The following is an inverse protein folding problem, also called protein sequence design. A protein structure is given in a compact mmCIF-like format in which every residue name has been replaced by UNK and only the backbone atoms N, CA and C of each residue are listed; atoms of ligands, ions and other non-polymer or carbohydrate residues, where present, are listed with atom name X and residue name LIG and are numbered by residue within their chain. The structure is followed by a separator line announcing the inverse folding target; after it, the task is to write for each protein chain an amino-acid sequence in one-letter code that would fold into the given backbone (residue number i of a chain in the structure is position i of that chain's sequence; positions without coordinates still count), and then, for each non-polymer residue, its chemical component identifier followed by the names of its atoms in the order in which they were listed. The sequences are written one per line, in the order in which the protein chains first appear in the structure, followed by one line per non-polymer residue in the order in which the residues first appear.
data_IF_959403764113
#
_entry.id   IF_959403764113
#
_cell.length_a   1.000
_cell.length_b   1.000
_cell.length_c   1.000
_cell.angle_alpha   90.00
_cell.angle_beta   90.00
_cell.angle_gamma   90.00
#
_symmetry.space_group_name_H-M   'P 1'
#
loop_
_entity.id
_entity.type
_entity.pdbx_description
1 polymer ?
#
# COMPACT_ATOMS: atom_id res chain seq x y z
N UNK A 1 10.45 21.38 -0.11
CA UNK A 1 10.86 20.39 0.42
C UNK A 1 10.82 19.00 -0.89
N UNK A 2 9.43 18.21 -0.52
CA UNK A 2 9.13 17.15 -1.40
C UNK A 2 9.46 17.12 -2.96
N UNK A 3 8.84 18.36 -3.11
CA UNK A 3 9.01 18.58 -4.35
C UNK A 3 10.20 18.62 -5.27
N UNK A 4 11.13 19.20 -4.79
CA UNK A 4 12.85 19.47 -4.76
C UNK A 4 13.26 18.31 -4.58
N UNK A 5 13.01 17.59 -3.36
CA UNK A 5 13.53 16.08 -3.23
C UNK A 5 13.23 15.48 -4.74
N UNK A 6 12.46 15.30 -5.03
CA UNK A 6 11.55 14.68 -5.99
C UNK A 6 12.57 15.06 -7.75
N UNK A 7 12.54 16.39 -7.69
CA UNK A 7 12.94 16.87 -9.28
C UNK A 7 14.20 16.53 -9.34
N UNK A 8 14.60 16.61 -8.22
CA UNK A 8 16.16 16.29 -7.53
C UNK A 8 16.62 14.71 -8.04
N UNK A 9 15.77 14.23 -8.23
CA UNK A 9 16.19 12.71 -8.26
C UNK A 9 16.69 12.05 -6.77
N UNK A 10 16.69 12.70 -6.06
CA UNK A 10 17.11 12.01 -4.30
C UNK A 10 18.79 12.78 -4.08
N UNK A 11 19.02 13.75 -4.81
CA UNK A 11 20.19 14.49 -4.65
C UNK A 11 19.86 15.62 -3.75
N UNK A 12 18.48 16.01 -3.16
CA UNK A 12 18.72 17.13 -2.43
C UNK A 12 18.20 16.48 -0.93
N UNK A 13 19.02 16.03 -0.07
CA UNK A 13 18.45 15.65 1.11
C UNK A 13 17.72 15.43 2.19
N UNK A 14 17.42 16.65 1.98
CA UNK A 14 16.48 17.24 3.29
C UNK A 14 15.36 17.05 3.47
N UNK A 15 14.39 16.88 2.73
CA UNK A 15 13.00 15.94 3.18
C UNK A 15 13.55 14.18 3.60
N UNK A 16 14.31 14.02 3.01
CA UNK A 16 14.78 12.42 3.37
C UNK A 16 15.29 12.24 5.01
N UNK A 17 16.34 13.36 5.20
CA UNK A 17 16.46 13.37 6.35
C UNK A 17 15.79 14.31 7.59
N UNK A 18 14.56 14.56 7.43
CA UNK A 18 13.43 15.24 8.10
C UNK A 18 12.92 13.99 8.61
N UNK A 19 12.00 12.58 7.99
CA UNK A 19 12.00 12.02 7.64
C UNK A 19 12.55 10.82 8.68
N UNK A 20 13.96 10.56 8.07
CA UNK A 20 14.90 9.61 9.47
C UNK A 20 14.47 10.04 10.49
N UNK A 21 14.75 11.14 10.97
CA UNK A 21 15.13 11.65 12.57
C UNK A 21 13.56 11.70 12.72
N UNK A 22 12.37 11.81 12.40
CA UNK A 22 10.96 11.65 12.62
C UNK A 22 11.13 9.61 13.10
N UNK A 23 11.33 9.42 12.05
CA UNK A 23 10.80 7.65 12.41
C UNK A 23 11.84 7.33 13.10
N UNK A 24 13.09 8.29 13.50
CA UNK A 24 13.93 7.32 14.40
C UNK A 24 13.43 8.09 15.91
N UNK A 25 12.53 8.95 15.89
CA UNK A 25 11.96 9.28 17.01
C UNK A 25 11.01 8.65 17.85
N UNK A 26 10.28 8.37 16.66
CA UNK A 26 8.78 7.02 16.79
C UNK A 26 9.35 5.82 17.48
N UNK A 27 10.62 5.38 17.51
CA UNK A 27 10.62 4.01 17.88
C UNK A 27 10.83 4.34 19.46
N UNK A 28 11.19 5.23 20.12
CA UNK A 28 11.44 5.32 21.24
C UNK A 28 9.49 5.17 22.16
N UNK A 29 8.96 5.73 21.35
CA UNK A 29 7.78 6.09 21.80
C UNK A 29 6.84 4.50 21.61
N UNK A 30 7.11 4.09 20.63
CA UNK A 30 6.76 2.47 20.51
C UNK A 30 7.39 1.57 21.70
N UNK A 31 8.50 1.39 21.87
CA UNK A 31 9.44 0.83 23.13
C UNK A 31 8.47 1.15 24.23
N UNK A 32 8.74 2.70 24.84
CA UNK A 32 7.70 3.02 26.07
C UNK A 32 6.02 2.31 25.76
N UNK A 33 5.27 2.65 24.68
CA UNK A 33 4.07 1.62 24.19
C UNK A 33 4.03 0.14 24.58
N UNK A 34 5.03 -0.43 24.39
CA UNK A 34 5.37 -1.86 24.03
C UNK A 34 4.93 -2.84 22.67
N UNK A 35 4.83 -1.43 21.58
CA UNK A 35 4.21 -1.74 20.45
C UNK A 35 5.42 -2.25 19.75
N UNK A 36 5.85 -3.56 19.06
CA UNK A 36 6.76 -3.86 18.24
C UNK A 36 6.15 -3.28 16.80
N UNK A 37 7.07 -2.51 16.07
CA UNK A 37 6.64 -2.03 14.83
C UNK A 37 7.04 -3.02 14.00
N UNK A 38 6.20 -3.74 12.81
CA UNK A 38 6.32 -4.44 11.42
C UNK A 38 7.39 -3.93 11.01
N UNK A 39 8.48 -4.67 10.34
CA UNK A 39 9.70 -4.48 9.48
C UNK A 39 9.27 -5.22 8.11
N UNK A 40 8.92 -6.04 7.98
CA UNK A 40 8.75 -6.94 6.70
C UNK A 40 6.80 -6.83 6.37
N UNK A 41 6.87 -7.14 5.00
CA UNK A 41 5.26 -7.17 4.80
C UNK A 41 4.40 -8.27 5.67
N UNK A 42 4.94 -9.89 5.78
CA UNK A 42 4.37 -10.63 6.77
C UNK A 42 4.04 -10.24 8.09
N UNK A 43 5.24 -9.68 8.80
CA UNK A 43 4.66 -8.98 9.67
C UNK A 43 3.68 -7.77 10.37
N UNK A 44 3.52 -6.85 8.63
CA UNK A 44 2.27 -5.70 8.39
C UNK A 44 1.23 -6.61 8.38
N UNK A 45 1.29 -7.48 7.66
CA UNK A 45 0.03 -8.10 6.60
C UNK A 45 -0.40 -9.31 7.96
N UNK A 46 -0.66 -9.17 8.93
CA UNK A 46 -1.75 -10.45 9.62
C UNK A 46 -2.48 -11.30 9.25
N UNK A 47 -2.83 -12.25 8.44
CA UNK A 47 -3.12 -13.23 8.29
C UNK A 47 -4.05 -13.49 9.56
N UNK A 48 -5.09 -12.99 9.99
CA UNK A 48 -6.17 -14.06 11.09
C UNK A 48 -6.25 -15.18 10.20
N UNK A 49 -5.27 -16.00 11.35
CA UNK A 49 -5.94 -17.68 10.67
C UNK A 49 -7.59 -17.49 11.04
N UNK A 50 -8.54 -17.87 10.35
CA UNK A 50 -9.68 -18.02 10.92
C UNK A 50 -10.33 -18.98 12.18
N UNK A 51 -10.53 -18.99 13.19
CA UNK A 51 -10.34 -19.87 14.37
C UNK A 51 -11.19 -20.95 13.11
N UNK A 52 -10.94 -21.86 13.74
CA UNK A 52 -11.30 -23.45 12.98
C UNK A 52 -12.63 -23.25 13.03
N UNK A 53 -12.99 -23.58 12.09
CA UNK A 53 -15.14 -23.60 11.94
C UNK A 53 -16.06 -24.41 13.56
N UNK A 54 -15.88 -23.58 14.13
CA UNK A 54 -16.90 -24.63 14.82
C UNK A 54 -18.01 -24.73 13.88
N UNK A 55 -18.53 -25.86 14.31
CA UNK A 55 -19.15 -26.95 13.45
C UNK A 55 -20.89 -26.27 13.39
N UNK A 56 -20.97 -25.18 12.82
CA UNK A 56 -22.47 -24.76 12.97
C UNK A 56 -22.62 -22.53 12.23
N UNK A 57 -21.47 -22.79 11.51
CA UNK A 57 -21.40 -21.55 10.77
C UNK A 57 -21.50 -21.93 9.10
N UNK A 58 -22.74 -22.23 9.00
CA UNK A 58 -22.82 -23.03 7.56
C UNK A 58 -23.89 -21.98 6.72
N UNK A 59 -23.37 -20.79 7.07
CA UNK A 59 -24.87 -19.59 6.25
C UNK A 59 -23.78 -18.13 5.80
N UNK A 60 -23.87 -17.73 4.68
CA UNK A 60 -23.24 -16.55 4.03
C UNK A 60 -22.38 -16.35 3.04
N UNK A 61 -21.45 -17.17 2.82
CA UNK A 61 -20.83 -16.58 1.82
C UNK A 61 -20.22 -18.02 0.69
N UNK A 62 -21.41 -18.10 -0.08
CA UNK A 62 -21.16 -19.17 -1.15
C UNK A 62 -22.03 -18.69 -3.18
N UNK A 63 -22.21 -17.42 -3.13
CA UNK A 63 -22.68 -17.17 -4.22
C UNK A 63 -22.08 -16.04 -4.91
N UNK A 64 -21.02 -15.61 -4.89
CA UNK A 64 -20.41 -14.18 -5.66
C UNK A 64 -18.91 -14.76 -6.53
N UNK A 65 -18.80 -16.45 -6.76
CA UNK A 65 -17.99 -16.86 -7.88
C UNK A 65 -17.94 -18.17 -8.24
N UNK A 66 -19.08 -17.89 -8.95
CA UNK A 66 -18.98 -18.88 -10.51
C UNK A 66 -19.24 -17.67 -11.90
N UNK A 67 -18.52 -17.07 -12.11
CA UNK A 67 -18.42 -17.10 -13.46
C UNK A 67 -16.82 -16.80 -13.85
N UNK A 68 -15.98 -18.18 -13.85
CA UNK A 68 -14.97 -18.58 -14.65
C UNK A 68 -14.94 -18.39 -15.91
N UNK A 69 -14.90 -17.35 -17.22
CA UNK A 69 -14.72 -17.45 -18.87
C UNK A 69 -13.45 -16.87 -19.05
N UNK A 70 -12.62 -17.53 -19.21
CA UNK A 70 -10.84 -16.96 -19.96
C UNK A 70 -11.04 -16.42 -20.91
N UNK A 71 -10.39 -15.48 -20.82
CA UNK A 71 -10.43 -14.43 -22.43
C UNK A 71 -8.34 -13.94 -22.47
N UNK A 72 -8.07 -15.46 -22.69
CA UNK A 72 -6.56 -14.61 -22.92
C UNK A 72 -6.71 -14.04 -24.39
N UNK A 73 -6.49 -12.55 -24.23
CA UNK A 73 -5.67 -11.51 -25.37
C UNK A 73 -6.45 -10.11 -25.43
N UNK A 74 -6.10 -9.16 -24.36
CA UNK A 74 -6.25 -7.99 -24.82
C UNK A 74 -4.73 -7.40 -23.91
N UNK A 75 -3.50 -7.53 -24.63
CA UNK A 75 -2.39 -6.29 -25.14
C UNK A 75 -3.42 -4.81 -24.69
N UNK A 76 -2.25 -4.21 -24.30
CA UNK A 76 -1.81 -2.45 -24.32
C UNK A 76 -3.09 -2.05 -23.47
N UNK A 77 -3.42 -1.40 -22.21
CA UNK A 77 -3.15 -0.31 -21.35
C UNK A 77 -2.30 0.39 -20.99
N UNK A 78 -1.14 0.41 -21.93
CA UNK A 78 -0.17 1.45 -22.09
C UNK A 78 -0.98 2.67 -22.69
N UNK A 79 -2.33 2.87 -22.00
CA UNK A 79 -2.73 4.40 -22.75
C UNK A 79 -2.63 5.87 -22.41
N UNK A 80 -1.83 6.23 -23.50
CA UNK A 80 -0.96 7.72 -23.72
C UNK A 80 -2.20 8.37 -23.74
N UNK A 81 -2.54 9.10 -22.50
CA UNK A 81 -3.43 10.34 -22.41
C UNK A 81 -2.53 11.61 -22.22
N UNK A 82 -1.73 11.96 -23.64
CA UNK A 82 -1.32 13.00 -23.84
C UNK A 82 -2.15 13.91 -24.13
N UNK A 83 -3.23 14.85 -22.55
CA UNK A 83 -4.14 15.53 -23.15
C UNK A 83 -3.64 17.21 -22.55
N UNK A 84 -3.18 17.97 -23.40
CA UNK A 84 -2.56 18.95 -23.24
C UNK A 84 -4.21 20.10 -23.27
N UNK A 85 -4.47 19.71 -22.09
CA UNK A 85 -5.83 21.14 -22.21
C UNK A 85 -5.16 22.48 -21.84
N UNK A 86 -4.72 22.93 -22.96
CA UNK A 86 -4.66 24.60 -23.27
C UNK A 86 -5.80 25.37 -22.81
N UNK A 87 -6.32 26.26 -22.13
CA UNK A 87 -7.34 27.10 -22.03
C UNK A 87 -6.63 28.40 -21.39
N UNK A 88 -6.66 29.34 -21.31
CA UNK A 88 -6.67 30.74 -21.28
C UNK A 88 -7.53 31.13 -20.48
N UNK A 89 -6.88 31.72 -19.03
CA UNK A 89 -7.77 32.78 -18.80
C UNK A 89 -7.24 33.53 -17.43
#
# INVERSE_FOLDING_TARGET
MYRKWKESKGKDQEYTDIIRKQVLGTKVDAERDGVKVPTTLAEYCVKTKTPAPDEGSDLFYDDYYEDDEMDDEVESCYGDDDDSGNEES
#
